data_IF_858874151080
#
_entry.id   IF_858874151080
#
_cell.length_a   1.000
_cell.length_b   1.000
_cell.length_c   1.000
_cell.angle_alpha   90.00
_cell.angle_beta   90.00
_cell.angle_gamma   90.00
#
_symmetry.space_group_name_H-M   'P 1'
#
loop_
_entity.id
_entity.type
_entity.pdbx_description
1 polymer ?
#
# COMPACT_ATOMS: atom_id res chain seq x y z
N UNK A 1 -46.25 63.29 56.85
CA UNK A 1 -45.04 62.84 57.96
C UNK A 1 -43.95 62.83 57.06
N UNK A 2 -42.41 63.36 57.18
CA UNK A 2 -41.27 62.95 56.90
C UNK A 2 -40.79 63.26 55.60
N UNK A 3 -40.10 64.89 55.20
CA UNK A 3 -39.28 65.10 54.63
C UNK A 3 -37.94 64.56 53.97
N UNK A 4 -37.54 64.86 52.87
CA UNK A 4 -35.85 65.01 52.21
C UNK A 4 -35.18 63.77 52.14
N UNK A 5 -34.54 63.76 51.13
CA UNK A 5 -33.62 64.72 50.30
C UNK A 5 -32.67 63.92 48.92
N UNK A 6 -32.71 64.84 47.93
CA UNK A 6 -31.16 65.07 47.40
C UNK A 6 -30.65 63.62 46.67
N UNK A 7 -30.07 63.13 45.13
CA UNK A 7 -29.04 64.05 44.89
C UNK A 7 -28.94 63.92 43.25
N UNK A 8 -28.45 64.30 42.34
CA UNK A 8 -28.49 64.60 41.13
C UNK A 8 -27.35 63.73 40.81
N UNK A 9 -27.36 62.93 39.49
CA UNK A 9 -26.55 62.14 38.64
C UNK A 9 -26.56 62.22 37.42
N UNK A 10 -25.71 63.18 36.43
CA UNK A 10 -25.70 62.70 34.93
C UNK A 10 -24.84 62.35 34.62
N UNK A 11 -25.19 61.56 33.47
CA UNK A 11 -24.23 60.97 32.53
C UNK A 11 -24.41 60.86 31.11
N UNK A 12 -23.98 61.68 30.38
CA UNK A 12 -24.12 61.89 28.82
C UNK A 12 -22.93 61.25 28.43
N UNK A 13 -23.27 60.68 27.36
CA UNK A 13 -22.43 59.37 26.32
C UNK A 13 -23.23 58.51 25.65
N UNK A 14 -23.56 58.55 24.32
CA UNK A 14 -22.57 59.38 23.40
C UNK A 14 -22.65 58.25 21.62
N UNK A 15 -23.36 59.03 21.00
CA UNK A 15 -23.89 57.86 19.93
C UNK A 15 -22.18 57.44 18.80
N UNK A 16 -22.28 56.94 18.84
CA UNK A 16 -21.22 56.45 17.85
C UNK A 16 -21.68 55.18 16.49
N UNK A 17 -21.26 55.01 15.33
CA UNK A 17 -21.92 54.79 14.33
C UNK A 17 -21.76 53.23 13.90
N UNK A 18 -22.00 52.40 13.17
CA UNK A 18 -22.42 51.66 12.57
C UNK A 18 -21.27 51.30 11.54
N UNK A 19 -20.32 50.30 12.22
CA UNK A 19 -19.22 50.43 11.46
C UNK A 19 -19.24 49.00 9.93
N UNK A 20 -18.85 49.51 8.84
CA UNK A 20 -18.60 48.32 7.85
C UNK A 20 -17.75 47.23 8.38
N UNK A 21 -18.11 46.50 8.24
CA UNK A 21 -17.57 45.04 8.11
C UNK A 21 -17.60 44.82 6.81
N UNK A 22 -16.35 44.68 5.75
CA UNK A 22 -16.23 44.26 4.92
C UNK A 22 -15.91 43.16 4.90
N UNK A 23 -16.68 42.10 4.36
CA UNK A 23 -16.80 40.60 3.47
C UNK A 23 -15.55 40.21 2.96
N UNK A 24 -14.30 39.81 4.48
CA UNK A 24 -13.44 38.73 3.52
C UNK A 24 -13.92 37.83 2.86
N UNK A 25 -14.25 37.42 1.75
CA UNK A 25 -14.28 36.01 1.17
C UNK A 25 -13.10 35.40 1.38
N UNK A 26 -12.70 34.63 2.49
CA UNK A 26 -11.63 33.67 2.11
C UNK A 26 -11.97 32.18 1.18
N UNK A 27 -11.15 32.92 -0.09
CA UNK A 27 -11.25 31.39 -1.12
C UNK A 27 -10.10 30.59 -0.14
N UNK A 28 -10.76 29.50 0.12
CA UNK A 28 -10.50 28.38 0.08
C UNK A 28 -9.73 27.75 -1.19
N UNK A 29 -7.84 28.29 -1.10
CA UNK A 29 -7.55 27.68 -2.23
C UNK A 29 -6.93 26.10 -1.78
N UNK A 30 -7.62 25.64 -3.50
CA UNK A 30 -7.68 23.98 -2.72
C UNK A 30 -6.13 23.81 -2.63
N UNK A 31 -6.02 23.23 -1.56
CA UNK A 31 -4.63 22.95 -0.84
C UNK A 31 -4.79 21.31 -1.43
N UNK A 32 -3.84 20.70 -2.13
CA UNK A 32 -2.90 20.23 -2.88
C UNK A 32 -3.45 18.55 -1.88
N UNK A 33 -4.02 17.98 -1.63
CA UNK A 33 -4.16 16.69 -1.33
C UNK A 33 -2.96 15.81 -1.31
N UNK A 34 -2.08 16.43 -0.34
CA UNK A 34 -0.82 15.56 0.17
C UNK A 34 -1.30 13.83 -0.27
N UNK A 35 -1.09 13.53 -0.97
CA UNK A 35 -0.73 12.10 -1.55
C UNK A 35 -0.13 11.55 -0.76
N UNK A 36 -0.38 10.91 0.78
CA UNK A 36 0.33 10.29 1.98
C UNK A 36 1.87 9.28 0.52
N UNK A 37 2.84 10.01 0.83
CA UNK A 37 3.62 8.61 -0.09
C UNK A 37 4.00 7.80 0.74
N UNK A 38 3.47 6.39 0.73
CA UNK A 38 3.75 5.57 1.08
C UNK A 38 5.10 5.14 1.29
N UNK A 39 5.59 5.19 2.17
CA UNK A 39 7.11 5.00 1.83
C UNK A 39 6.86 3.35 2.63
N UNK A 40 7.45 2.45 1.55
CA UNK A 40 7.31 1.29 1.68
C UNK A 40 8.06 0.56 2.29
N UNK A 41 8.56 -0.57 2.71
CA UNK A 41 9.30 -1.26 3.13
C UNK A 41 10.95 -1.04 2.64
N UNK A 42 12.07 -1.05 3.62
CA UNK A 42 13.42 -1.23 2.37
C UNK A 42 14.01 -2.35 1.49
N UNK A 43 13.84 -2.45 0.75
CA UNK A 43 14.62 -3.52 -0.49
C UNK A 43 15.41 -3.79 -0.49
N UNK A 44 16.20 -5.35 -0.14
CA UNK A 44 17.47 -5.69 -0.66
C UNK A 44 17.58 -4.95 -2.06
N UNK A 45 18.61 -4.76 -2.43
CA UNK A 45 19.07 -4.76 -4.05
C UNK A 45 19.61 -6.43 -4.40
N UNK A 46 18.93 -6.42 -6.03
CA UNK A 46 19.09 -8.36 -6.14
C UNK A 46 20.16 -8.54 -5.66
N UNK A 47 21.59 -8.24 -5.66
CA UNK A 47 22.74 -9.25 -5.36
C UNK A 47 22.67 -9.49 -3.76
N UNK A 48 21.93 -8.44 -2.75
CA UNK A 48 22.31 -8.69 -1.26
C UNK A 48 21.36 -10.32 -1.10
N UNK A 49 19.86 -9.83 -1.81
CA UNK A 49 18.93 -11.01 -2.61
C UNK A 49 19.30 -12.33 -2.83
N UNK A 50 20.38 -12.06 -3.92
CA UNK A 50 20.59 -13.36 -4.20
C UNK A 50 21.77 -14.38 -3.04
N UNK A 51 22.79 -13.49 -2.40
CA UNK A 51 23.57 -13.57 -1.44
C UNK A 51 23.26 -13.87 -0.62
N UNK A 52 21.74 -13.98 0.57
CA UNK A 52 21.22 -13.72 1.35
C UNK A 52 20.34 -15.23 1.07
N UNK A 53 19.93 -15.44 0.16
CA UNK A 53 18.90 -16.44 -0.26
C UNK A 53 19.85 -17.53 -0.38
N UNK A 54 21.03 -17.59 -0.87
CA UNK A 54 22.11 -18.79 -0.58
C UNK A 54 22.76 -19.24 0.45
N UNK A 55 23.33 -18.04 1.11
CA UNK A 55 23.56 -18.20 2.84
C UNK A 55 22.85 -18.70 3.67
N UNK A 56 21.38 -18.25 3.57
CA UNK A 56 20.66 -18.84 4.61
C UNK A 56 19.81 -19.94 4.16
N UNK A 57 20.69 -20.69 2.97
CA UNK A 57 19.95 -21.85 2.89
C UNK A 57 18.87 -22.35 2.10
N UNK A 58 17.96 -20.95 1.98
CA UNK A 58 16.84 -21.19 1.46
C UNK A 58 16.96 -21.85 -0.30
N UNK A 59 17.70 -21.29 -1.15
CA UNK A 59 17.77 -22.29 -2.75
C UNK A 59 19.64 -22.34 -2.27
N UNK A 60 19.75 -23.23 -3.59
CA UNK A 60 20.98 -23.95 -3.33
C UNK A 60 21.43 -22.77 -5.21
N UNK A 61 20.62 -22.32 -5.97
CA UNK A 61 20.85 -21.48 -6.69
C UNK A 61 19.85 -20.48 -7.64
N UNK A 62 19.93 -19.04 -7.43
CA UNK A 62 19.01 -18.03 -8.16
C UNK A 62 18.58 -17.78 -9.35
N UNK A 63 17.85 -18.03 -10.13
CA UNK A 63 17.47 -18.06 -11.23
C UNK A 63 17.16 -16.26 -11.52
N UNK A 64 16.25 -15.93 -10.94
CA UNK A 64 15.84 -14.86 -11.18
C UNK A 64 15.74 -13.70 -9.80
N UNK A 65 15.83 -12.75 -9.98
CA UNK A 65 14.78 -11.29 -8.85
C UNK A 65 14.45 -10.63 -9.38
N UNK A 66 13.54 -9.82 -8.85
CA UNK A 66 12.72 -8.90 -9.61
C UNK A 66 12.01 -8.22 -8.49
N UNK A 67 11.80 -6.40 -8.38
CA UNK A 67 11.11 -5.76 -7.23
C UNK A 67 9.82 -6.01 -7.76
N UNK A 68 8.56 -6.31 -7.10
CA UNK A 68 7.21 -6.72 -7.01
C UNK A 68 7.14 -6.07 -5.94
N UNK A 69 5.43 -4.89 -6.38
CA UNK A 69 5.00 -4.11 -5.69
C UNK A 69 3.47 -4.77 -5.74
N UNK A 70 3.06 -4.12 -4.74
CA UNK A 70 1.89 -4.93 -3.99
C UNK A 70 0.22 -4.51 -4.10
N UNK A 71 0.79 -2.84 -4.90
CA UNK A 71 -0.14 -2.12 -5.45
C UNK A 71 0.47 -1.60 -7.01
N UNK A 72 -0.39 -1.77 -7.86
CA UNK A 72 -0.59 -1.25 -9.35
C UNK A 72 -0.27 -0.01 -9.36
N UNK A 73 0.84 0.51 -8.29
CA UNK A 73 1.48 1.54 -8.43
C UNK A 73 2.75 1.43 -7.56
N UNK A 74 3.88 2.27 -8.15
CA UNK A 74 5.01 2.01 -8.26
C UNK A 74 4.98 2.83 -6.74
N UNK A 75 4.96 3.47 -5.94
CA UNK A 75 4.53 3.99 -4.62
C UNK A 75 4.07 3.14 -3.92
N UNK A 76 4.33 2.09 -3.51
CA UNK A 76 3.00 0.77 -2.94
C UNK A 76 4.81 0.41 -1.99
N UNK A 77 4.00 -0.82 -0.59
CA UNK A 77 4.88 -1.56 -0.36
C UNK A 77 5.67 -2.44 -1.34
N UNK A 78 7.13 -2.46 -1.62
CA UNK A 78 8.19 -3.44 -2.22
C UNK A 78 8.37 -4.37 -1.52
N UNK A 79 9.02 -5.61 -2.35
CA UNK A 79 9.76 -6.46 -2.02
C UNK A 79 10.47 -6.97 -3.27
N UNK A 80 11.53 -7.84 -2.43
CA UNK A 80 12.11 -8.20 -3.82
C UNK A 80 12.11 -9.92 -3.77
N UNK A 81 11.25 -10.08 -4.69
CA UNK A 81 11.01 -11.92 -4.99
C UNK A 81 12.31 -11.92 -5.77
N UNK A 82 12.93 -13.64 -4.99
CA UNK A 82 13.81 -14.61 -5.47
C UNK A 82 13.40 -15.48 -5.96
N UNK A 83 13.89 -16.10 -7.19
CA UNK A 83 13.08 -17.39 -7.90
C UNK A 83 14.35 -18.11 -7.92
N UNK A 84 14.45 -19.08 -7.45
CA UNK A 84 15.58 -19.69 -7.46
C UNK A 84 15.28 -21.47 -7.48
N UNK A 85 16.14 -22.30 -6.77
CA UNK A 85 16.14 -23.86 -7.12
C UNK A 85 16.51 -24.38 -5.11
N UNK A 86 15.83 -24.72 -5.09
CA UNK A 86 16.12 -25.40 -3.24
C UNK A 86 17.51 -26.83 -3.17
N UNK A 87 17.41 -27.42 -2.35
CA UNK A 87 18.50 -28.51 -1.90
C UNK A 87 18.47 -29.59 -2.53
N UNK A 88 16.83 -29.52 -2.67
CA UNK A 88 15.83 -30.71 -3.49
C UNK A 88 15.38 -30.90 -4.96
N UNK A 89 16.10 -29.71 -5.25
CA UNK A 89 15.75 -29.46 -6.87
C UNK A 89 14.47 -29.28 -6.90
N UNK A 90 13.68 -28.56 -6.21
CA UNK A 90 12.47 -27.72 -6.10
C UNK A 90 12.52 -26.29 -6.62
N UNK A 91 11.63 -25.76 -7.35
CA UNK A 91 11.65 -24.36 -7.95
C UNK A 91 10.97 -23.17 -6.91
N UNK A 92 11.29 -22.37 -6.15
CA UNK A 92 11.17 -21.80 -4.78
C UNK A 92 10.67 -20.46 -5.61
N UNK A 93 10.12 -20.06 -5.26
CA UNK A 93 9.81 -17.80 -4.51
C UNK A 93 9.69 -17.74 -3.59
N UNK A 94 10.45 -16.61 -2.75
CA UNK A 94 10.83 -15.94 -1.73
C UNK A 94 11.08 -14.53 -1.96
N UNK A 95 10.16 -13.85 -1.01
CA UNK A 95 10.09 -12.65 -1.05
C UNK A 95 10.45 -12.17 0.33
N UNK A 96 10.92 -10.83 0.06
CA UNK A 96 12.17 -10.50 0.73
C UNK A 96 12.08 -9.23 1.25
N UNK A 97 12.58 -8.78 2.66
CA UNK A 97 12.24 -6.97 2.96
C UNK A 97 13.52 -6.74 3.41
N UNK A 98 13.82 -5.60 4.20
CA UNK A 98 15.00 -5.27 4.50
C UNK A 98 16.19 -4.84 3.52
N UNK A 99 17.26 -4.77 4.27
CA UNK A 99 18.46 -4.03 3.86
C UNK A 99 19.72 -5.20 4.37
N UNK A 100 20.73 -4.96 3.85
CA UNK A 100 22.24 -5.73 4.89
C UNK A 100 22.21 -4.55 5.90
N UNK A 101 22.14 -3.67 6.20
CA UNK A 101 22.20 -2.30 7.34
C UNK A 101 20.85 -2.71 8.39
N UNK A 102 19.76 -3.27 7.73
CA UNK A 102 18.78 -3.25 8.49
C UNK A 102 18.42 -4.48 8.87
N UNK A 103 18.93 -6.37 8.56
CA UNK A 103 18.69 -7.12 8.20
C UNK A 103 17.75 -7.57 7.08
N UNK A 104 17.94 -8.04 6.48
CA UNK A 104 17.18 -8.74 5.36
C UNK A 104 16.49 -10.28 6.13
N UNK A 105 15.01 -9.99 5.79
CA UNK A 105 13.99 -10.78 6.56
C UNK A 105 13.12 -11.56 5.08
N UNK A 106 12.80 -12.65 5.21
CA UNK A 106 11.91 -13.41 4.52
C UNK A 106 10.40 -13.21 4.94
N UNK A 107 9.55 -12.48 3.93
CA UNK A 107 8.32 -11.92 4.34
C UNK A 107 7.24 -13.25 3.77
N UNK A 108 7.32 -14.20 3.03
CA UNK A 108 6.79 -15.06 2.74
C UNK A 108 7.51 -16.22 1.52
N UNK A 109 7.22 -17.44 1.72
CA UNK A 109 7.81 -18.15 0.47
C UNK A 109 6.88 -19.40 0.17
N UNK A 110 7.09 -19.78 -0.78
CA UNK A 110 6.42 -20.85 -1.64
C UNK A 110 7.23 -21.63 -3.01
N UNK A 111 6.58 -22.79 -2.74
CA UNK A 111 6.96 -23.56 -4.19
C UNK A 111 6.29 -23.12 -5.68
N UNK A 112 6.66 -23.33 -6.66
CA UNK A 112 6.42 -22.86 -8.04
C UNK A 112 5.43 -24.07 -8.27
N UNK A 113 5.31 -24.93 -7.83
CA UNK A 113 4.71 -25.99 -8.36
C UNK A 113 3.15 -26.33 -7.80
N UNK A 114 3.26 -25.45 -6.21
CA UNK A 114 2.08 -25.47 -6.14
C UNK A 114 0.94 -24.10 -6.18
N UNK A 115 1.69 -23.23 -7.04
CA UNK A 115 0.87 -22.68 -7.89
C UNK A 115 0.15 -22.42 -8.96
N UNK A 116 -0.82 -22.07 -9.47
CA UNK A 116 -1.40 -22.18 -11.08
C UNK A 116 -0.50 -21.14 -11.76
N UNK A 117 0.34 -21.65 -12.90
CA UNK A 117 0.29 -20.66 -13.85
C UNK A 117 -0.27 -19.59 -14.14
N UNK A 118 0.02 -18.48 -14.62
CA UNK A 118 0.12 -17.27 -15.00
C UNK A 118 -0.97 -17.45 -16.69
N UNK A 119 -0.64 -17.91 -17.04
CA UNK A 119 -1.92 -18.76 -18.05
C UNK A 119 -2.83 -19.44 -17.67
N UNK A 120 -3.35 -20.03 -16.36
CA UNK A 120 -4.06 -20.72 -16.18
C UNK A 120 -5.07 -19.74 -15.46
N UNK A 121 -4.99 -18.06 -14.57
CA UNK A 121 -5.03 -17.03 -13.80
C UNK A 121 -5.79 -16.24 -15.04
N UNK A 122 -5.22 -16.41 -16.12
CA UNK A 122 -5.74 -15.27 -17.64
C UNK A 122 -6.98 -15.95 -17.84
N UNK A 123 -7.03 -17.35 -17.79
CA UNK A 123 -8.12 -18.33 -18.29
C UNK A 123 -9.33 -18.21 -17.52
N UNK A 124 -8.66 -17.92 -15.86
CA UNK A 124 -10.20 -18.09 -15.08
C UNK A 124 -10.53 -16.61 -15.31
N UNK A 125 -9.74 -15.66 -15.26
CA UNK A 125 -10.61 -14.26 -15.60
C UNK A 125 -10.85 -13.75 -16.60
N UNK A 126 -10.74 -14.09 -18.11
CA UNK A 126 -11.16 -14.21 -19.46
C UNK A 126 -12.37 -13.46 -19.17
N UNK A 127 -13.79 -14.06 -18.97
CA UNK A 127 -14.73 -13.36 -18.72
C UNK A 127 -15.07 -12.09 -18.36
N UNK A 128 -13.89 -11.67 -17.57
CA UNK A 128 -14.24 -10.17 -16.71
C UNK A 128 -13.65 -8.92 -17.31
N UNK A 129 -12.53 -9.66 -18.19
CA UNK A 129 -12.37 -8.13 -19.46
C UNK A 129 -10.59 -8.55 -19.55
N UNK A 130 -10.12 -7.76 -20.63
CA UNK A 130 -9.19 -7.72 -20.74
C UNK A 130 -7.92 -7.29 -19.61
N UNK A 131 -6.84 -8.18 -19.55
CA UNK A 131 -6.00 -7.91 -18.62
C UNK A 131 -5.09 -7.10 -18.41
N UNK A 132 -5.02 -6.13 -18.37
CA UNK A 132 -3.41 -4.82 -18.39
C UNK A 132 -2.26 -5.61 -18.01
N UNK A 133 -2.72 -5.44 -16.48
CA UNK A 133 -1.36 -6.11 -15.70
C UNK A 133 -1.47 -6.96 -14.88
N UNK A 134 -0.77 -7.63 -14.36
CA UNK A 134 -0.57 -9.26 -13.69
C UNK A 134 0.63 -9.14 -13.00
N UNK A 135 0.78 -9.62 -11.56
CA UNK A 135 1.72 -10.59 -10.96
C UNK A 135 1.45 -11.18 -9.60
N UNK A 136 2.64 -11.68 -9.14
CA UNK A 136 2.37 -12.38 -7.80
C UNK A 136 3.02 -11.99 -6.97
N UNK A 137 2.84 -11.52 -5.78
CA UNK A 137 3.07 -10.64 -4.46
C UNK A 137 2.38 -11.14 -3.14
N UNK A 138 2.97 -10.54 -1.68
CA UNK A 138 2.43 -11.01 -0.84
C UNK A 138 1.50 -10.31 -0.54
N UNK A 139 -0.26 -10.99 -0.10
CA UNK A 139 -0.92 -10.28 0.18
C UNK A 139 -0.57 -9.30 1.84
N UNK A 140 -1.52 -7.75 1.38
CA UNK A 140 -1.53 -6.86 2.01
C UNK A 140 -2.87 -6.19 1.97
N UNK A 141 -3.67 -6.42 1.79
CA UNK A 141 -5.16 -6.33 0.56
C UNK A 141 -6.39 -6.73 1.08
N UNK A 142 -6.06 -8.14 1.01
CA UNK A 142 -7.17 -8.76 1.53
C UNK A 142 -7.33 -9.18 2.64
N UNK A 143 -8.08 -8.07 3.87
CA UNK A 143 -8.41 -8.56 5.20
C UNK A 143 -9.27 -9.66 5.41
N UNK A 144 -8.90 -10.27 6.67
CA UNK A 144 -9.27 -11.07 7.25
C UNK A 144 -9.07 -12.73 6.23
N UNK A 145 -7.73 -12.59 5.58
CA UNK A 145 -6.96 -13.31 5.01
C UNK A 145 -5.50 -13.20 6.01
N UNK A 146 -4.48 -14.52 5.55
CA UNK A 146 -3.52 -14.44 6.19
C UNK A 146 -2.54 -13.51 5.62
N UNK A 147 -1.94 -12.77 6.22
CA UNK A 147 -1.12 -11.41 6.21
C UNK A 147 0.17 -12.20 5.07
N UNK A 148 0.73 -11.62 4.43
CA UNK A 148 1.64 -11.88 3.84
C UNK A 148 1.80 -13.19 2.66
N UNK A 149 0.62 -13.78 2.84
CA UNK A 149 0.25 -15.17 1.53
C UNK A 149 0.37 -14.63 0.18
N UNK A 150 1.01 -15.02 -0.99
CA UNK A 150 1.09 -14.93 -1.91
C UNK A 150 -0.09 -14.67 -2.87
N UNK A 151 -0.69 -14.02 -3.45
CA UNK A 151 -1.93 -13.66 -4.46
C UNK A 151 -1.49 -13.22 -5.51
N UNK A 152 -2.11 -13.36 -6.81
CA UNK A 152 -2.23 -12.95 -7.78
C UNK A 152 -3.25 -11.85 -7.40
N UNK A 153 -2.67 -10.61 -8.36
CA UNK A 153 -3.13 -9.65 -8.13
C UNK A 153 -3.47 -9.57 -9.97
N UNK A 154 -4.56 -8.72 -10.43
CA UNK A 154 -4.81 -8.69 -11.70
C UNK A 154 -6.05 -7.36 -11.86
N UNK A 155 -5.09 -6.17 -12.81
CA UNK A 155 -5.54 -5.26 -13.27
C UNK A 155 -5.89 -5.27 -14.41
N UNK A 156 -7.63 -4.88 -14.55
CA UNK A 156 -7.90 -4.70 -15.91
C UNK A 156 -7.62 -3.33 -16.70
N UNK A 157 -8.14 -3.51 -18.21
CA UNK A 157 -8.20 -2.17 -18.94
C UNK A 157 -8.96 -1.22 -18.03
N UNK A 158 -10.17 -1.55 -18.02
CA UNK A 158 -11.32 -0.70 -17.07
C UNK A 158 -10.95 -0.69 -15.57
N UNK A 159 -9.66 -0.63 -15.22
CA UNK A 159 -9.18 -0.07 -13.88
C UNK A 159 -9.71 -1.13 -12.60
N UNK A 160 -10.54 -1.77 -12.84
CA UNK A 160 -10.83 -2.89 -11.75
C UNK A 160 -10.14 -3.83 -11.18
N UNK A 161 -9.58 -4.35 -10.21
CA UNK A 161 -9.12 -5.17 -9.71
C UNK A 161 -9.34 -6.11 -9.10
N UNK A 162 -8.71 -7.47 -9.11
CA UNK A 162 -9.36 -8.92 -8.60
C UNK A 162 -8.31 -9.65 -7.65
N UNK A 163 -8.16 -9.75 -6.60
CA UNK A 163 -7.05 -10.63 -6.13
C UNK A 163 -7.13 -12.22 -6.15
N UNK A 164 -6.43 -13.12 -6.32
CA UNK A 164 -6.51 -14.48 -6.65
C UNK A 164 -6.09 -15.51 -5.73
N UNK A 165 -6.82 -16.27 -4.96
CA UNK A 165 -5.49 -16.87 -4.02
C UNK A 165 -4.76 -18.42 -5.33
N UNK A 166 -3.22 -18.30 -5.33
CA UNK A 166 -2.59 -18.55 -5.98
C UNK A 166 -2.43 -20.38 -6.63
N UNK A 167 -3.08 -20.72 -5.38
CA UNK A 167 -3.33 -22.24 -5.34
C UNK A 167 -4.55 -22.83 -5.81
N UNK A 168 -5.82 -22.19 -5.87
CA UNK A 168 -7.15 -22.41 -6.30
C UNK A 168 -7.72 -21.81 -7.32
N UNK A 169 -6.87 -20.67 -7.24
CA UNK A 169 -7.92 -18.99 -8.46
C UNK A 169 -9.38 -18.84 -7.65
N UNK A 170 -9.49 -18.98 -6.56
CA UNK A 170 -10.52 -19.20 -5.98
C UNK A 170 -10.36 -16.94 -5.73
N UNK A 171 -10.99 -16.02 -6.31
CA UNK A 171 -11.44 -14.82 -5.93
C UNK A 171 -11.70 -14.50 -4.85
N UNK A 172 -10.78 -13.74 -4.12
CA UNK A 172 -10.67 -13.31 -2.43
C UNK A 172 -11.54 -11.87 -3.09
N UNK A 173 -11.82 -11.03 -3.43
CA UNK A 173 -11.81 -9.40 -3.91
C UNK A 173 -11.96 -8.90 -5.00
#
# INVERSE_FOLDING_TARGET
MTTMNRKIGICVSLMLLPWFASGCVSSEADVPKHQEQVTGPVVPSAEEGRKFAINEKLVTSVKETEIVYTRFLEYGPQYLMVRGVDAEGREKLIWLSGSSSTGIRVITETFTESLLAESKIRDLMKDQGEVEEMFLAPNDRVQGKDRNQPLWYVKFEDQQVAYLNPVTGEQLK
#
